data_IF_965305237064
#
_entry.id   IF_965305237064
#
_cell.length_a   1.000
_cell.length_b   1.000
_cell.length_c   1.000
_cell.angle_alpha   90.00
_cell.angle_beta   90.00
_cell.angle_gamma   90.00
#
_symmetry.space_group_name_H-M   'P 1'
#
loop_
_entity.id
_entity.type
_entity.pdbx_description
1 polymer ?
#
# COMPACT_ATOMS: atom_id res chain seq x y z
N UNK A 1 -2.95 -1.61 -4.91
CA UNK A 1 -1.99 -0.91 -4.12
C UNK A 1 -2.15 -1.41 -2.73
N UNK A 2 -2.90 -2.18 -1.90
CA UNK A 2 -2.77 -2.52 -0.63
C UNK A 2 -1.78 -3.59 -0.08
N UNK A 3 -1.29 -4.47 -0.89
CA UNK A 3 -0.28 -5.58 -1.33
C UNK A 3 1.02 -4.99 -1.07
N UNK A 4 0.92 -3.56 -2.58
CA UNK A 4 2.44 -3.09 -2.31
C UNK A 4 2.89 -2.27 -0.87
N UNK A 5 1.59 -1.79 -0.44
CA UNK A 5 1.87 -0.72 1.37
C UNK A 5 2.27 -2.11 2.38
N UNK A 6 1.73 -3.63 1.95
CA UNK A 6 1.82 -4.27 2.94
C UNK A 6 3.54 -4.98 2.99
N UNK A 7 3.96 -4.90 1.18
CA UNK A 7 5.19 -5.54 1.33
C UNK A 7 6.21 -4.44 1.68
N UNK A 8 5.54 -2.80 1.46
CA UNK A 8 6.80 -1.66 1.95
C UNK A 8 7.21 -1.68 2.75
N UNK A 9 5.66 -1.62 4.09
CA UNK A 9 6.13 -1.83 5.24
C UNK A 9 7.17 -3.04 6.00
N UNK A 10 6.82 -4.20 5.26
CA UNK A 10 7.85 -5.12 5.63
C UNK A 10 9.12 -4.76 5.71
N UNK A 11 9.95 -4.61 4.07
CA UNK A 11 10.92 -4.17 3.84
C UNK A 11 11.03 -3.21 4.47
N UNK A 12 10.40 -2.29 4.70
CA UNK A 12 10.98 -0.85 6.03
C UNK A 12 11.40 -1.48 7.07
N UNK A 13 10.58 -2.58 7.43
CA UNK A 13 10.71 -3.58 8.75
C UNK A 13 12.47 -3.78 8.42
N UNK A 14 12.59 -4.92 7.65
CA UNK A 14 13.76 -5.49 7.15
C UNK A 14 15.02 -4.80 7.00
N UNK A 15 14.91 -3.69 6.62
CA UNK A 15 16.11 -2.38 6.39
C UNK A 15 16.38 -1.87 7.77
N UNK A 16 15.55 -1.57 8.56
CA UNK A 16 15.79 -1.42 10.19
C UNK A 16 16.10 -2.14 11.07
N UNK A 17 15.80 -3.73 10.63
CA UNK A 17 16.61 -4.60 11.36
C UNK A 17 17.80 -5.04 11.41
N UNK A 18 18.47 -4.58 9.79
CA UNK A 18 19.52 -4.96 8.88
C UNK A 18 20.65 -3.63 9.32
N UNK A 19 19.95 -2.57 10.16
CA UNK A 19 20.52 -1.76 10.05
C UNK A 19 20.79 -1.24 8.38
N UNK A 20 20.18 -0.81 7.24
CA UNK A 20 20.08 -0.34 5.90
C UNK A 20 19.01 0.39 5.54
N UNK A 21 19.62 1.35 4.91
CA UNK A 21 18.64 2.30 3.84
C UNK A 21 17.36 1.14 3.03
N UNK A 22 16.38 1.54 2.82
CA UNK A 22 15.67 1.06 2.37
C UNK A 22 15.52 2.15 0.75
N UNK A 23 15.58 1.54 -0.57
CA UNK A 23 15.74 2.14 -1.63
C UNK A 23 14.51 1.89 -1.98
N UNK A 24 13.57 2.47 -2.28
CA UNK A 24 12.20 2.62 -3.26
C UNK A 24 12.21 2.11 -4.27
N UNK A 25 11.90 1.28 -5.09
CA UNK A 25 12.10 0.62 -6.76
C UNK A 25 11.71 1.78 -7.46
N UNK A 26 12.41 1.38 -8.71
CA UNK A 26 11.88 2.87 -9.76
C UNK A 26 10.16 2.30 -10.11
N UNK A 27 10.02 3.42 -10.77
CA UNK A 27 8.28 3.14 -11.10
C UNK A 27 8.86 2.30 -12.64
N UNK A 28 9.56 2.06 -13.17
CA UNK A 28 9.80 1.42 -14.45
C UNK A 28 10.64 0.36 -13.56
N UNK A 29 10.15 -0.36 -12.77
CA UNK A 29 10.40 -1.60 -12.13
C UNK A 29 9.25 -2.05 -11.32
N UNK A 30 8.43 -1.09 -10.47
CA UNK A 30 7.67 -1.93 -9.42
C UNK A 30 6.97 -0.16 -9.81
N UNK A 31 5.65 -0.19 -8.69
CA UNK A 31 5.09 0.82 -8.34
C UNK A 31 5.41 2.33 -8.18
N UNK A 32 5.04 2.95 -8.69
CA UNK A 32 5.14 4.59 -8.39
C UNK A 32 5.16 5.28 -7.20
N UNK A 33 5.59 4.79 -5.84
CA UNK A 33 5.45 4.83 -4.68
C UNK A 33 5.29 6.70 -4.39
N UNK A 34 6.81 7.31 -4.96
CA UNK A 34 6.64 9.11 -4.47
C UNK A 34 5.48 9.42 -4.71
N UNK A 35 4.60 9.45 -6.21
CA UNK A 35 3.20 9.90 -6.24
C UNK A 35 2.19 9.79 -5.23
N UNK A 36 2.28 8.32 -4.52
CA UNK A 36 1.03 8.05 -3.65
C UNK A 36 1.43 8.39 -2.21
N UNK A 37 2.27 8.66 -1.96
CA UNK A 37 3.52 8.16 -0.44
C UNK A 37 4.21 9.35 -0.14
N UNK A 38 4.15 9.84 1.09
CA UNK A 38 5.00 11.15 0.93
C UNK A 38 6.46 10.50 2.00
N UNK A 39 7.57 10.40 0.66
CA UNK A 39 8.79 9.62 1.37
C UNK A 39 9.31 10.50 2.12
N UNK A 40 9.59 11.86 2.11
CA UNK A 40 10.85 12.66 2.73
C UNK A 40 9.64 12.44 4.10
N UNK A 41 8.48 12.53 4.04
CA UNK A 41 7.46 12.70 5.97
C UNK A 41 8.51 10.79 6.42
N UNK A 42 8.24 10.30 5.42
CA UNK A 42 9.15 8.69 6.30
C UNK A 42 10.22 8.71 7.19
N UNK A 43 11.19 9.63 6.81
CA UNK A 43 12.73 9.93 6.64
C UNK A 43 12.12 11.13 7.94
N UNK A 44 11.35 12.43 8.02
CA UNK A 44 11.01 13.24 9.12
C UNK A 44 10.49 12.19 10.18
N UNK A 45 9.33 11.50 10.46
CA UNK A 45 9.09 10.83 11.46
C UNK A 45 10.24 10.41 11.99
N UNK A 46 10.98 9.63 11.43
CA UNK A 46 12.14 8.68 12.18
C UNK A 46 13.44 9.59 12.41
N UNK A 47 13.43 11.02 11.97
CA UNK A 47 14.56 11.91 12.39
C UNK A 47 15.90 11.21 11.61
N UNK A 48 15.42 10.21 10.52
CA UNK A 48 17.39 9.83 10.17
C UNK A 48 16.81 9.32 8.36
N UNK A 49 17.76 9.50 7.14
CA UNK A 49 17.49 8.55 6.50
C UNK A 49 17.45 7.45 6.36
N UNK A 50 15.95 6.98 6.57
CA UNK A 50 15.62 5.34 6.52
C UNK A 50 15.13 4.78 5.25
N UNK A 51 14.57 5.87 3.91
CA UNK A 51 14.35 5.55 2.98
C UNK A 51 15.04 6.56 1.89
N UNK A 52 15.27 6.36 0.57
CA UNK A 52 15.50 6.96 -0.49
C UNK A 52 14.89 6.52 -1.61
N UNK A 53 14.92 7.41 -2.81
CA UNK A 53 14.54 7.33 -4.10
C UNK A 53 15.31 6.32 -4.58
N UNK A 54 15.06 5.93 -5.70
CA UNK A 54 15.84 5.03 -6.57
C UNK A 54 16.87 6.02 -7.25
N UNK A 55 16.35 7.01 -7.85
CA UNK A 55 17.31 8.25 -8.47
C UNK A 55 18.23 8.35 -7.84
N UNK A 56 17.74 8.68 -5.96
CA UNK A 56 18.96 9.07 -5.33
C UNK A 56 19.80 8.16 -4.92
N UNK A 57 19.72 6.89 -4.81
CA UNK A 57 20.38 5.79 -5.21
C UNK A 57 21.05 5.58 -5.81
N UNK A 58 21.30 6.04 -7.65
CA UNK A 58 21.60 5.77 -8.91
C UNK A 58 22.93 6.86 -8.77
N UNK A 59 22.27 8.23 -7.97
CA UNK A 59 23.23 9.32 -8.24
C UNK A 59 23.96 8.70 -6.87
N UNK A 60 24.26 8.13 -5.84
CA UNK A 60 24.75 7.78 -5.11
C UNK A 60 25.85 6.59 -4.91
N UNK A 61 25.27 6.04 -6.04
CA UNK A 61 26.19 4.80 -6.56
C UNK A 61 27.47 5.16 -7.83
N UNK A 62 26.78 6.41 -8.83
CA UNK A 62 27.17 6.77 -10.06
C UNK A 62 28.88 6.54 -10.27
N UNK A 63 29.88 6.01 -9.02
CA UNK A 63 31.16 5.50 -9.07
C UNK A 63 31.47 4.02 -10.07
N UNK A 64 30.70 2.96 -9.13
CA UNK A 64 31.00 1.65 -9.77
C UNK A 64 29.73 1.17 -10.21
N UNK A 65 29.26 1.92 -11.23
CA UNK A 65 27.55 0.82 -11.80
C UNK A 65 26.71 0.17 -10.15
N UNK A 66 25.52 0.46 -10.40
CA UNK A 66 24.37 0.01 -9.27
C UNK A 66 24.80 -1.52 -9.54
N UNK A 67 25.33 -2.24 -8.37
CA UNK A 67 25.38 -3.60 -8.67
C UNK A 67 24.70 -4.56 -7.41
N UNK A 68 23.83 -5.24 -7.35
CA UNK A 68 22.97 -5.75 -6.04
C UNK A 68 24.14 -7.24 -6.34
N UNK A 69 25.07 -6.98 -4.94
CA UNK A 69 25.45 -8.11 -4.57
C UNK A 69 24.90 -9.31 -4.49
N UNK A 70 23.82 -9.23 -3.63
CA UNK A 70 22.59 -10.56 -3.21
C UNK A 70 21.38 -10.10 -3.54
N UNK A 71 20.81 -11.51 -3.98
CA UNK A 71 19.62 -11.35 -4.50
C UNK A 71 18.93 -12.57 -3.63
N UNK A 72 17.94 -12.05 -2.01
CA UNK A 72 17.81 -12.82 -0.99
C UNK A 72 16.28 -13.03 -1.16
N UNK A 73 15.74 -14.32 -1.37
CA UNK A 73 14.00 -14.35 -1.94
C UNK A 73 13.69 -15.30 -0.02
N UNK A 74 12.89 -14.39 0.22
CA UNK A 74 12.07 -14.91 1.62
C UNK A 74 10.97 -16.07 1.35
N UNK A 75 10.81 -16.43 -0.01
CA UNK A 75 10.24 -18.09 -0.35
C UNK A 75 10.63 -18.40 -1.32
N UNK A 76 10.60 -19.74 -1.36
CA UNK A 76 11.22 -20.58 -2.30
C UNK A 76 10.35 -21.52 -3.68
N UNK A 77 8.88 -21.35 -2.90
CA UNK A 77 7.87 -22.27 -3.03
C UNK A 77 6.91 -21.00 -3.67
N UNK A 78 5.98 -20.93 -4.37
CA UNK A 78 6.01 -22.24 -6.03
C UNK A 78 7.25 -21.75 -6.51
N UNK A 79 7.85 -20.49 -6.61
CA UNK A 79 8.97 -20.14 -7.15
C UNK A 79 9.55 -18.89 -5.94
N UNK A 80 11.15 -18.91 -6.30
CA UNK A 80 12.08 -17.66 -5.74
C UNK A 80 11.44 -16.79 -5.73
N UNK A 81 10.26 -15.52 -4.72
CA UNK A 81 10.05 -13.99 -4.94
C UNK A 81 9.06 -13.81 -5.96
N UNK A 82 8.64 -14.82 -6.89
CA UNK A 82 8.21 -14.63 -8.47
C UNK A 82 9.28 -13.77 -8.97
N UNK A 83 10.71 -13.83 -8.98
CA UNK A 83 11.31 -13.23 -9.71
C UNK A 83 11.48 -13.96 -10.54
N UNK A 84 11.23 -13.42 -12.13
CA UNK A 84 11.45 -14.14 -13.06
C UNK A 84 12.52 -13.48 -14.07
N UNK A 85 12.57 -13.96 -15.41
CA UNK A 85 13.59 -13.31 -16.41
C UNK A 85 12.93 -12.03 -17.06
N UNK A 86 11.75 -11.49 -16.63
CA UNK A 86 11.44 -10.29 -17.04
C UNK A 86 11.87 -9.26 -16.10
N UNK A 87 11.96 -9.62 -15.06
CA UNK A 87 11.91 -8.99 -13.84
C UNK A 87 13.73 -8.61 -13.95
N UNK A 88 14.36 -9.88 -14.30
CA UNK A 88 15.81 -9.49 -14.09
C UNK A 88 16.06 -8.64 -15.59
N UNK A 89 15.74 -8.64 -16.42
CA UNK A 89 15.93 -7.63 -17.64
C UNK A 89 15.26 -6.52 -17.16
N UNK A 90 14.62 -6.13 -16.41
CA UNK A 90 14.31 -4.69 -15.79
C UNK A 90 15.02 -4.19 -15.29
N UNK A 91 15.32 -4.92 -14.45
CA UNK A 91 16.26 -4.30 -13.61
C UNK A 91 18.25 -4.14 -14.27
N UNK A 92 18.27 -5.03 -15.16
CA UNK A 92 19.79 -4.41 -16.57
C UNK A 92 19.38 -3.35 -17.37
N UNK A 93 17.78 -3.54 -17.71
CA UNK A 93 17.19 -2.16 -18.32
C UNK A 93 17.10 -0.77 -17.37
N UNK A 94 17.60 -0.94 -16.24
CA UNK A 94 17.93 0.10 -15.58
C UNK A 94 19.26 0.30 -14.56
N UNK A 95 19.99 -0.04 -15.50
CA UNK A 95 21.68 -0.33 -15.58
C UNK A 95 22.08 -0.45 -14.25
N UNK A 96 21.17 -1.57 -13.80
CA UNK A 96 21.63 -2.43 -12.14
C UNK A 96 22.25 -4.04 -12.69
N UNK A 97 23.36 -4.18 -12.17
CA UNK A 97 23.87 -5.71 -11.97
C UNK A 97 23.28 -6.74 -11.44
N UNK A 98 23.44 -7.89 -11.18
CA UNK A 98 23.04 -8.87 -10.50
C UNK A 98 24.09 -9.52 -10.45
N UNK A 99 25.11 -9.82 -8.87
CA UNK A 99 26.51 -10.42 -9.00
C UNK A 99 26.39 -11.65 -8.38
N UNK A 100 25.62 -12.06 -7.93
CA UNK A 100 25.07 -13.49 -7.71
C UNK A 100 23.49 -14.32 -7.86
N UNK A 101 23.42 -15.13 -7.60
CA UNK A 101 21.98 -15.85 -7.92
C UNK A 101 21.12 -15.45 -7.04
N UNK A 102 19.84 -15.79 -7.36
CA UNK A 102 18.85 -15.86 -6.35
C UNK A 102 19.32 -16.79 -5.32
N UNK A 103 18.66 -16.59 -3.96
CA UNK A 103 19.01 -17.69 -3.16
C UNK A 103 18.01 -17.33 -2.09
N UNK A 104 17.65 -18.38 -1.44
CA UNK A 104 16.63 -18.49 -0.79
C UNK A 104 17.42 -19.00 0.58
N UNK A 105 17.20 -18.29 1.93
CA UNK A 105 17.59 -18.95 3.46
C UNK A 105 17.57 -20.07 3.40
N UNK A 106 15.86 -20.12 3.15
CA UNK A 106 15.26 -21.76 3.87
C UNK A 106 14.47 -22.01 2.51
N UNK A 107 13.71 -23.07 2.90
CA UNK A 107 12.71 -23.32 1.95
C UNK A 107 11.05 -22.94 2.56
N UNK A 108 11.03 -22.01 1.81
CA UNK A 108 9.35 -21.57 2.55
C UNK A 108 8.67 -21.35 1.18
N UNK A 109 6.98 -21.81 1.77
CA UNK A 109 6.29 -21.95 0.67
C UNK A 109 4.84 -20.87 1.20
N UNK A 110 4.61 -20.17 -0.23
CA UNK A 110 3.78 -18.74 0.45
C UNK A 110 1.99 -19.33 0.87
N UNK A 111 2.08 -21.04 0.27
CA UNK A 111 0.82 -21.52 1.19
C UNK A 111 0.65 -22.00 2.33
N UNK A 112 1.66 -22.23 3.44
CA UNK A 112 1.59 -22.17 4.39
C UNK A 112 2.82 -21.59 4.89
N UNK A 113 3.08 -20.31 5.26
CA UNK A 113 4.05 -19.37 5.55
C UNK A 113 4.45 -20.06 7.15
N UNK A 114 5.73 -19.86 7.37
CA UNK A 114 6.35 -20.41 8.84
C UNK A 114 6.58 -19.29 9.14
N UNK A 115 5.95 -18.77 10.72
CA UNK A 115 6.53 -17.86 11.55
C UNK A 115 7.69 -18.02 11.76
N UNK A 116 8.33 -17.24 11.65
CA UNK A 116 9.93 -16.64 11.62
C UNK A 116 10.22 -15.61 12.89
N UNK A 117 10.77 -15.86 13.77
CA UNK A 117 11.88 -15.03 14.44
C UNK A 117 12.58 -14.08 14.18
N UNK A 118 12.61 -12.45 14.75
CA UNK A 118 13.39 -11.81 14.17
C UNK A 118 14.58 -11.84 14.36
N UNK A 119 14.99 -12.90 15.12
CA UNK A 119 17.16 -13.43 15.06
C UNK A 119 17.43 -14.13 13.80
N UNK A 120 16.06 -15.14 13.87
CA UNK A 120 16.14 -15.67 12.59
C UNK A 120 16.54 -14.86 10.98
N UNK A 121 15.93 -13.67 10.85
CA UNK A 121 15.93 -13.15 9.50
C UNK A 121 16.85 -12.43 9.84
N UNK A 122 17.32 -11.91 10.89
CA UNK A 122 18.71 -10.97 11.28
C UNK A 122 20.19 -11.90 10.66
N UNK A 123 19.44 -12.87 11.50
CA UNK A 123 21.13 -13.77 11.03
C UNK A 123 21.05 -14.20 9.43
N UNK A 124 19.89 -14.97 8.93
CA UNK A 124 20.13 -14.82 7.70
C UNK A 124 20.06 -13.97 6.47
N UNK A 125 19.42 -12.84 6.73
CA UNK A 125 19.65 -11.48 5.95
C UNK A 125 20.71 -10.69 6.27
N UNK A 126 20.90 -10.77 7.11
CA UNK A 126 22.82 -9.74 7.63
C UNK A 126 23.69 -10.27 6.70
N UNK A 127 24.36 -8.98 6.12
CA UNK A 127 25.10 -9.08 4.87
C UNK A 127 25.63 -7.77 5.57
N UNK A 128 27.30 -8.00 5.14
CA UNK A 128 28.38 -7.01 5.26
C UNK A 128 28.05 -6.07 3.73
N UNK A 129 27.58 -7.08 2.82
CA UNK A 129 27.65 -6.06 1.20
C UNK A 129 27.41 -5.24 0.66
N UNK A 130 27.41 -4.31 0.22
CA UNK A 130 27.26 -3.18 -0.10
C UNK A 130 25.68 -2.74 -0.63
N UNK A 131 25.06 -3.59 -1.53
CA UNK A 131 23.43 -3.64 -1.92
C UNK A 131 22.93 -4.54 -1.95
N UNK A 132 22.16 -4.92 -1.09
CA UNK A 132 21.53 -6.68 -1.30
C UNK A 132 19.84 -6.43 -1.54
N UNK A 133 19.06 -7.08 -2.13
CA UNK A 133 17.75 -7.20 -2.83
C UNK A 133 17.34 -8.21 -2.03
N UNK A 134 16.15 -7.98 -1.69
CA UNK A 134 15.22 -8.92 -1.12
C UNK A 134 13.99 -8.44 -2.11
N UNK A 135 13.61 -9.68 -2.40
CA UNK A 135 12.36 -10.18 -3.37
C UNK A 135 11.29 -9.99 -2.66
N UNK A 136 10.00 -10.24 -2.86
CA UNK A 136 8.80 -10.32 -2.32
C UNK A 136 8.56 -11.00 -1.01
N UNK A 137 8.57 -10.12 0.03
CA UNK A 137 8.14 -10.66 1.30
C UNK A 137 6.45 -10.60 1.79
N UNK A 138 5.65 -10.27 0.73
CA UNK A 138 3.78 -10.08 1.20
C UNK A 138 3.45 -11.54 2.05
N UNK A 139 4.41 -12.31 1.78
CA UNK A 139 3.60 -13.82 2.76
C UNK A 139 4.46 -14.45 3.86
N UNK A 140 5.70 -13.21 4.13
CA UNK A 140 6.32 -13.43 5.58
C UNK A 140 5.23 -13.38 6.68
N UNK A 141 5.26 -14.47 7.51
CA UNK A 141 4.60 -14.49 8.66
C UNK A 141 5.91 -14.47 9.87
N UNK A 142 6.06 -13.06 10.05
CA UNK A 142 6.40 -12.32 10.92
C UNK A 142 6.27 -11.87 12.62
N UNK A 143 6.70 -11.61 13.66
CA UNK A 143 5.99 -10.88 14.32
C UNK A 143 5.53 -10.05 14.41
N UNK A 144 4.49 -9.83 13.71
CA UNK A 144 3.46 -8.35 13.58
C UNK A 144 3.53 -7.41 15.01
N UNK A 145 3.48 -7.87 16.25
CA UNK A 145 3.80 -7.38 17.19
C UNK A 145 5.05 -6.28 17.70
N UNK A 146 6.05 -7.14 16.56
CA UNK A 146 7.22 -5.91 16.80
C UNK A 146 7.36 -4.96 16.05
N UNK A 147 7.14 -5.26 14.65
CA UNK A 147 6.80 -3.85 13.42
C UNK A 147 6.06 -2.52 14.26
N UNK A 148 5.07 -2.52 15.23
CA UNK A 148 4.30 -1.92 15.38
C UNK A 148 4.78 -1.15 17.32
N UNK A 149 5.30 -2.05 17.75
CA UNK A 149 6.16 -2.13 19.33
C UNK A 149 6.50 -0.67 19.58
N UNK A 150 6.29 0.18 20.63
CA UNK A 150 6.74 1.43 20.72
C UNK A 150 8.28 1.03 21.66
N UNK A 151 9.24 1.55 20.88
CA UNK A 151 10.71 1.40 20.96
C UNK A 151 11.20 -0.25 19.88
N UNK A 152 10.70 -0.12 19.12
CA UNK A 152 10.79 -1.04 17.98
C UNK A 152 12.18 -0.27 17.20
N UNK A 153 12.19 -1.33 16.10
CA UNK A 153 13.39 -0.82 15.03
C UNK A 153 12.71 0.33 13.98
N UNK A 154 11.57 0.50 13.63
CA UNK A 154 10.62 1.44 13.26
C UNK A 154 10.23 2.82 13.51
N UNK A 155 10.60 2.87 15.22
CA UNK A 155 10.20 3.97 16.39
C UNK A 155 10.21 5.14 15.69
N UNK A 156 8.55 5.92 15.30
CA UNK A 156 9.05 6.99 15.36
C UNK A 156 8.15 8.17 16.29
N UNK A 157 7.88 9.63 15.60
CA UNK A 157 7.52 10.56 16.62
C UNK A 157 5.64 10.76 16.10
N UNK A 158 5.92 10.50 14.35
CA UNK A 158 4.36 11.09 13.82
C UNK A 158 3.22 10.10 14.65
N UNK A 159 1.99 10.10 14.31
CA UNK A 159 1.00 9.63 14.55
C UNK A 159 0.77 8.79 13.49
N UNK A 160 0.89 8.63 12.26
CA UNK A 160 1.07 8.03 10.94
C UNK A 160 2.62 7.84 10.29
N UNK A 161 3.09 6.92 10.44
CA UNK A 161 4.48 6.96 9.55
C UNK A 161 4.11 6.93 8.07
N UNK A 162 3.60 6.30 6.91
CA UNK A 162 2.99 6.16 6.06
C UNK A 162 1.84 6.75 6.29
N UNK A 163 1.82 8.06 4.78
CA UNK A 163 0.92 9.11 4.48
C UNK A 163 0.89 8.81 2.92
N UNK A 164 -0.50 9.48 2.48
CA UNK A 164 -0.29 9.75 1.27
C UNK A 164 0.45 11.20 0.95
N UNK A 165 0.78 11.52 0.00
CA UNK A 165 1.18 12.52 -0.80
C UNK A 165 0.90 13.63 -0.40
N UNK A 166 1.59 14.69 -0.61
CA UNK A 166 0.96 16.30 0.00
C UNK A 166 -0.19 16.50 -0.95
N UNK A 167 0.11 16.00 -2.12
CA UNK A 167 -0.85 16.39 -3.54
C UNK A 167 -2.69 15.31 -3.37
N UNK A 168 -2.36 14.09 -2.91
CA UNK A 168 -3.42 13.53 -2.17
C UNK A 168 -4.15 13.64 -0.98
N UNK A 169 -3.28 14.60 -0.22
CA UNK A 169 -3.85 14.89 0.80
C UNK A 169 -4.72 16.24 1.12
N UNK A 170 -3.90 17.64 0.07
CA UNK A 170 -4.41 18.44 -0.16
C UNK A 170 -6.24 18.15 -1.14
N UNK A 171 -5.88 17.39 -1.84
CA UNK A 171 -7.23 16.98 -2.65
C UNK A 171 -8.07 15.93 -1.88
N UNK A 172 -7.61 15.62 -1.27
CA UNK A 172 -8.90 14.75 -0.06
C UNK A 172 -9.73 15.81 1.07
N UNK A 173 -8.57 16.68 1.71
CA UNK A 173 -9.33 18.23 2.32
C UNK A 173 -10.19 18.99 1.50
N UNK A 174 -10.21 19.13 0.11
CA UNK A 174 -10.93 20.16 -0.53
C UNK A 174 -12.15 19.19 -1.20
N UNK A 175 -11.75 18.16 -1.35
CA UNK A 175 -13.66 17.01 -1.59
C UNK A 175 -13.99 17.12 -0.43
N UNK A 176 -13.92 16.86 0.54
CA UNK A 176 -14.61 16.87 1.97
C UNK A 176 -14.80 17.95 2.20
N UNK A 177 -13.94 19.28 2.24
CA UNK A 177 -14.70 20.88 1.85
C UNK A 177 -15.90 21.03 0.85
N UNK A 178 -16.09 20.43 -0.16
CA UNK A 178 -16.88 20.74 -1.05
C UNK A 178 -18.13 19.43 -1.03
N UNK A 179 -17.83 18.58 -0.51
CA UNK A 179 -18.77 17.26 -0.79
C UNK A 179 -19.52 16.99 0.53
N UNK A 180 -18.75 16.70 1.79
CA UNK A 180 -19.07 15.91 2.95
C UNK A 180 -19.23 16.74 4.15
N UNK A 181 -18.16 17.72 4.03
CA UNK A 181 -18.64 18.85 5.16
C UNK A 181 -17.87 18.31 6.60
N UNK A 182 -18.06 18.89 7.89
CA UNK A 182 -17.19 18.51 8.99
C UNK A 182 -17.84 17.13 9.66
N UNK A 183 -19.40 16.35 9.40
CA UNK A 183 -19.50 15.18 10.00
C UNK A 183 -20.05 14.21 8.37
N UNK A 184 -19.47 12.99 8.35
CA UNK A 184 -19.45 12.17 7.31
C UNK A 184 -19.44 11.05 7.75
N UNK A 185 -20.02 9.84 7.20
CA UNK A 185 -19.38 8.34 7.50
C UNK A 185 -18.52 7.94 5.79
N UNK A 186 -17.49 7.86 6.44
CA UNK A 186 -16.42 7.10 4.92
C UNK A 186 -16.56 5.30 5.43
N UNK A 187 -16.85 4.98 4.22
CA UNK A 187 -17.20 3.20 3.74
C UNK A 187 -16.32 3.13 2.80
N UNK A 188 -15.41 1.75 3.24
CA UNK A 188 -15.17 1.31 1.70
C UNK A 188 -16.07 -0.02 1.55
N UNK A 189 -16.79 -0.16 0.29
CA UNK A 189 -17.15 -1.63 -0.23
C UNK A 189 -16.65 -2.38 -1.18
N UNK A 190 -16.36 -3.10 -1.10
CA UNK A 190 -15.19 -3.96 -1.88
C UNK A 190 -16.39 -5.46 -2.71
N UNK A 191 -16.59 -4.57 -3.56
CA UNK A 191 -17.59 -5.35 -4.46
C UNK A 191 -16.77 -6.54 -5.87
N UNK A 192 -17.02 -5.92 -6.78
CA UNK A 192 -16.19 -7.19 -8.21
C UNK A 192 -15.85 -8.22 -7.97
N UNK A 193 -14.57 -8.50 -8.17
CA UNK A 193 -14.04 -10.40 -7.96
C UNK A 193 -13.86 -10.39 -6.83
N UNK A 194 -14.24 -9.67 -5.58
CA UNK A 194 -13.64 -10.03 -4.28
C UNK A 194 -15.21 -11.17 -3.89
N UNK A 195 -16.37 -11.19 -4.72
CA UNK A 195 -17.46 -12.39 -4.89
C UNK A 195 -16.80 -13.49 -4.74
N UNK A 196 -16.37 -13.91 -5.68
CA UNK A 196 -15.52 -14.92 -5.78
C UNK A 196 -14.46 -15.43 -4.77
N UNK A 197 -13.97 -14.75 -4.09
CA UNK A 197 -13.01 -14.77 -3.16
C UNK A 197 -13.51 -14.86 -1.92
N UNK A 198 -14.49 -14.25 -1.67
CA UNK A 198 -15.16 -14.68 -0.12
C UNK A 198 -16.50 -15.84 -0.23
N UNK A 199 -16.26 -16.28 -1.31
CA UNK A 199 -17.37 -17.53 -2.17
C UNK A 199 -16.49 -18.99 -1.32
N UNK A 200 -15.32 -18.34 -1.49
CA UNK A 200 -14.09 -19.62 -0.90
C UNK A 200 -14.34 -19.50 0.74
N UNK A 201 -14.76 -18.84 1.30
CA UNK A 201 -14.86 -18.59 2.79
C UNK A 201 -16.27 -18.77 3.27
N UNK A 202 -16.13 -19.95 4.22
CA UNK A 202 -17.41 -19.78 5.34
C UNK A 202 -17.23 -19.64 6.80
N UNK A 203 -17.85 -18.12 7.14
CA UNK A 203 -19.10 -17.64 6.31
C UNK A 203 -18.65 -16.81 5.18
N UNK A 204 -19.23 -16.43 4.48
CA UNK A 204 -18.80 -15.59 2.95
C UNK A 204 -18.94 -14.19 3.55
N UNK A 205 -17.71 -14.27 3.11
CA UNK A 205 -17.47 -12.36 3.64
C UNK A 205 -18.25 -11.42 2.35
N UNK A 206 -18.91 -11.90 1.71
CA UNK A 206 -19.70 -11.07 0.63
C UNK A 206 -21.31 -10.70 1.48
N UNK A 207 -21.45 -9.29 1.81
CA UNK A 207 -22.72 -9.17 2.01
C UNK A 207 -23.34 -8.83 1.05
N UNK A 208 -24.92 -9.23 0.95
CA UNK A 208 -25.69 -8.51 0.07
C UNK A 208 -26.02 -7.41 -0.16
N UNK A 209 -26.62 -6.45 -1.13
CA UNK A 209 -26.74 -5.36 -1.16
C UNK A 209 -27.94 -4.50 0.33
N UNK A 210 -29.20 -5.46 0.47
CA UNK A 210 -29.62 -4.78 1.48
C UNK A 210 -29.38 -5.20 2.63
N UNK A 211 -28.43 -6.08 3.13
CA UNK A 211 -27.59 -6.09 4.37
C UNK A 211 -26.49 -5.25 4.39
N UNK A 212 -25.74 -5.18 3.56
CA UNK A 212 -25.06 -4.03 3.49
C UNK A 212 -25.34 -2.40 3.97
N UNK A 213 -26.74 -2.40 3.16
CA UNK A 213 -27.66 -0.85 3.47
C UNK A 213 -28.04 -0.91 4.83
N UNK A 214 -28.58 -1.87 5.66
CA UNK A 214 -28.97 -2.29 6.84
C UNK A 214 -28.05 -2.03 8.10
N UNK A 215 -26.85 -2.33 7.32
CA UNK A 215 -25.66 -2.04 8.49
C UNK A 215 -25.11 -0.41 8.13
N UNK A 216 -25.14 -0.10 6.84
CA UNK A 216 -24.30 1.25 6.47
C UNK A 216 -25.85 2.27 7.08
N UNK A 217 -27.36 1.90 7.77
CA UNK A 217 -28.24 2.76 8.00
C UNK A 217 -27.91 2.92 9.57
N UNK A 218 -27.51 1.64 10.31
CA UNK A 218 -27.21 1.63 11.72
C UNK A 218 -25.92 2.67 12.04
N UNK A 219 -24.67 2.55 11.43
CA UNK A 219 -23.24 3.87 11.49
C UNK A 219 -24.24 4.71 11.30
N UNK A 220 -24.86 5.10 9.80
CA UNK A 220 -24.96 6.53 10.07
C UNK A 220 -26.24 7.28 10.93
N UNK A 221 -27.13 6.47 11.37
CA UNK A 221 -28.35 6.85 12.34
C UNK A 221 -27.40 7.19 13.93
N UNK A 222 -26.23 6.34 14.34
CA UNK A 222 -25.62 6.14 15.57
C UNK A 222 -24.73 7.13 15.41
N UNK A 223 -24.40 7.57 13.98
CA UNK A 223 -23.37 8.72 13.96
C UNK A 223 -24.05 10.40 13.81
N UNK A 224 -25.05 10.14 13.66
CA UNK A 224 -26.25 11.30 12.98
C UNK A 224 -25.28 12.18 11.81
N UNK A 225 -25.00 10.91 11.04
CA UNK A 225 -24.41 11.56 9.69
C UNK A 225 -24.99 12.15 8.52
N UNK A 226 -25.03 13.24 8.42
CA UNK A 226 -26.04 14.10 7.08
C UNK A 226 -25.24 13.42 5.51
N UNK A 227 -24.28 12.43 6.46
CA UNK A 227 -23.79 11.35 4.01
C UNK A 227 -22.46 10.94 4.61
N UNK A 228 -22.53 9.67 3.29
CA UNK A 228 -21.72 8.46 3.50
C UNK A 228 -20.64 9.48 2.11
N UNK A 229 -19.56 8.90 2.43
CA UNK A 229 -18.71 9.04 1.45
C UNK A 229 -18.32 7.46 1.60
N UNK A 230 -18.51 7.27 -0.14
CA UNK A 230 -18.64 5.48 -0.39
C UNK A 230 -17.25 5.07 -1.49
N UNK A 231 -16.33 5.14 -1.22
CA UNK A 231 -14.98 3.97 -2.24
C UNK A 231 -15.51 2.49 -2.04
N UNK A 232 -15.83 2.26 -3.67
CA UNK A 232 -16.04 1.21 -4.35
C UNK A 232 -15.91 1.11 -5.16
N UNK A 233 -15.67 -0.29 -5.41
CA UNK A 233 -15.21 -0.82 -6.92
C UNK A 233 -16.75 -2.27 -7.13
N UNK A 234 -17.93 -1.35 -6.76
CA UNK A 234 -19.15 -1.83 -7.03
C UNK A 234 -19.71 -0.97 -8.68
N UNK A 235 -20.24 -1.97 -9.52
CA UNK A 235 -21.13 -1.50 -10.22
C UNK A 235 -22.19 -0.57 -9.98
N UNK A 236 -22.43 0.19 -11.06
CA UNK A 236 -23.49 1.19 -10.79
C UNK A 236 -24.80 0.75 -10.22
N UNK A 237 -25.48 -0.32 -10.78
CA UNK A 237 -26.18 -1.08 -10.96
C UNK A 237 -26.12 -1.38 -9.16
N UNK A 238 -25.41 -1.78 -8.79
CA UNK A 238 -25.13 -1.99 -7.28
C UNK A 238 -25.21 -0.92 -5.86
N UNK A 239 -24.42 -0.21 -6.56
CA UNK A 239 -24.57 1.57 -5.73
C UNK A 239 -25.39 2.34 -5.88
N UNK A 240 -26.56 2.08 -7.39
CA UNK A 240 -27.94 2.71 -7.00
C UNK A 240 -29.11 1.76 -6.63
N UNK A 241 -28.89 0.62 -6.42
CA UNK A 241 -29.33 -0.25 -5.36
C UNK A 241 -29.23 0.29 -3.68
N UNK A 242 -28.12 0.35 -3.68
CA UNK A 242 -27.45 1.00 -2.30
C UNK A 242 -28.51 1.91 -1.73
N UNK A 243 -28.18 2.87 -2.98
CA UNK A 243 -28.40 4.36 -2.62
C UNK A 243 -30.11 4.58 -2.32
N UNK A 244 -31.14 3.61 -2.65
CA UNK A 244 -32.05 3.62 -2.30
C UNK A 244 -32.38 3.02 -1.04
N UNK A 245 -31.60 2.27 -0.41
CA UNK A 245 -32.04 1.13 0.35
C UNK A 245 -31.42 2.04 1.71
N UNK A 246 -30.21 2.66 1.83
CA UNK A 246 -29.93 3.44 3.18
C UNK A 246 -30.79 5.00 3.03
N UNK A 247 -31.37 4.57 4.06
CA UNK A 247 -32.31 5.61 4.68
C UNK A 247 -32.56 5.35 6.05
N UNK A 248 -32.70 6.63 6.34
CA UNK A 248 -32.99 7.34 7.98
C UNK A 248 -34.17 8.25 7.96
N UNK A 249 -34.83 7.62 9.24
CA UNK A 249 -36.43 8.84 9.10
C UNK A 249 -37.12 9.11 7.85
N UNK A 250 -37.16 8.59 7.20
CA UNK A 250 -37.34 7.98 5.62
C UNK A 250 -37.11 9.02 4.77
N UNK A 251 -35.83 9.45 5.12
CA UNK A 251 -35.10 9.98 4.09
C UNK A 251 -33.85 9.19 3.46
N UNK A 252 -33.55 8.94 2.01
CA UNK A 252 -32.31 8.45 1.85
C UNK A 252 -31.11 9.39 2.21
N UNK A 253 -30.12 8.63 2.22
CA UNK A 253 -28.65 9.22 2.53
C UNK A 253 -28.13 9.38 1.51
N UNK A 254 -27.18 10.47 1.11
CA UNK A 254 -26.67 10.61 0.12
C UNK A 254 -25.37 9.95 -0.05
N UNK A 255 -25.09 9.42 -0.77
CA UNK A 255 -23.78 8.41 -1.42
C UNK A 255 -23.23 8.68 -2.16
N UNK A 256 -21.96 9.81 -1.41
CA UNK A 256 -20.95 10.22 -2.71
C UNK A 256 -19.79 9.47 -2.64
N UNK A 257 -19.52 9.61 -3.84
CA UNK A 257 -18.28 8.58 -4.81
C UNK A 257 -17.34 10.01 -5.14
N UNK A 258 -16.46 9.68 -5.29
CA UNK A 258 -15.40 10.68 -6.13
C UNK A 258 -15.87 10.68 -7.49
N UNK A 259 -16.50 12.13 -7.51
CA UNK A 259 -17.12 11.81 -9.39
C UNK A 259 -16.23 11.89 -10.66
N UNK A 260 -16.41 11.81 -11.95
CA UNK A 260 -15.69 12.05 -13.16
C UNK A 260 -15.37 13.48 -12.72
N UNK A 261 -14.06 13.20 -13.85
CA UNK A 261 -13.42 14.63 -13.59
C UNK A 261 -14.43 16.04 -13.90
N UNK A 262 -14.72 16.96 -13.58
CA UNK A 262 -15.09 18.32 -14.01
C UNK A 262 -14.31 18.99 -14.49
N UNK A 263 -14.00 19.98 -15.52
CA UNK A 263 -13.03 21.51 -15.21
C UNK A 263 -13.77 22.69 -14.79
N UNK A 264 -15.06 22.46 -14.83
CA UNK A 264 -15.39 23.58 -13.69
C UNK A 264 -15.43 23.43 -12.20
N UNK A 265 -14.97 21.98 -11.57
CA UNK A 265 -14.66 21.89 -10.47
C UNK A 265 -13.43 22.14 -10.28
N UNK A 266 -12.98 22.31 -8.68
CA UNK A 266 -11.90 22.85 -8.56
C UNK A 266 -10.85 22.07 -7.34
N UNK A 267 -12.26 20.98 -6.71
CA UNK A 267 -11.43 20.42 -5.79
C UNK A 267 -10.18 19.35 -5.99
N UNK A 268 -10.13 18.95 -7.71
CA UNK A 268 -9.42 17.96 -7.85
C UNK A 268 -8.45 18.98 -8.63
N UNK A 269 -7.95 19.78 -8.77
CA UNK A 269 -7.38 20.86 -9.50
C UNK A 269 -5.89 20.26 -9.26
N UNK A 270 -5.41 19.96 -8.23
CA UNK A 270 -4.26 19.95 -7.61
C UNK A 270 -3.58 18.77 -8.27
N UNK A 271 -4.24 17.35 -8.71
CA UNK A 271 -3.86 16.53 -9.32
C UNK A 271 -3.79 16.60 -10.82
N UNK A 272 -4.82 17.35 -11.48
CA UNK A 272 -4.32 17.98 -12.79
C UNK A 272 -3.53 18.56 -13.15
N UNK A 273 -2.90 19.66 -11.95
CA UNK A 273 -1.90 20.57 -12.97
C UNK A 273 -0.49 19.93 -12.82
N UNK A 274 -0.12 18.47 -12.05
CA UNK A 274 0.37 17.78 -11.76
C UNK A 274 0.31 16.20 -12.60
N UNK A 275 -0.88 16.40 -13.69
CA UNK A 275 -1.16 15.20 -14.84
C UNK A 275 -0.99 14.18 -13.67
N UNK A 276 -1.73 13.93 -12.66
CA UNK A 276 -1.78 12.55 -11.90
C UNK A 276 -3.66 12.81 -11.78
N UNK A 277 -4.20 12.86 -12.61
CA UNK A 277 -5.76 13.29 -12.01
C UNK A 277 -6.48 11.83 -13.03
N UNK A 278 -6.09 10.99 -13.65
CA UNK A 278 -6.70 9.60 -13.97
C UNK A 278 -5.24 8.43 -13.91
N UNK A 279 -4.58 8.79 -13.40
CA UNK A 279 -4.04 7.99 -12.54
C UNK A 279 -4.35 6.66 -11.72
N UNK A 280 -4.66 5.81 -11.92
CA UNK A 280 -5.27 4.08 -11.37
C UNK A 280 -4.91 4.11 -10.18
N UNK A 281 -3.33 4.91 -9.49
CA UNK A 281 -2.57 4.68 -8.50
C UNK A 281 -3.27 5.85 -7.46
N UNK A 282 -3.54 6.59 -7.57
CA UNK A 282 -4.16 8.03 -6.99
C UNK A 282 -5.15 8.12 -7.05
#
# INVERSE_FOLDING_TARGET
MSNHLICLEKHMFFAALLDRILVIPSPKFDYQYDRVIGIERINTCLGRTVVISFDQFKENVTKNNARIDRFICYFSSPQPCYVDEEHIKKLKGLGVSIGGKLEAPWSEDIKKPSKRSFQEVKEKFKSDDGVIAIGDVFYADMEQDWVMQPGGPIKHKCKTLIEPSRLISLTAQRFIQTFLGKNFVALHLRRHGFLKFCNAKSPSCFYPIPQAADCMTRIVEKANAPVIYLSTDAAESETGLLQSLVVVDGKVVPLVKRPPRNSAEKWDSLLYRHGIEDDSQV
#
